data_IF_221371670151
#
_entry.id   IF_221371670151
#
_cell.length_a   1.000
_cell.length_b   1.000
_cell.length_c   1.000
_cell.angle_alpha   90.00
_cell.angle_beta   90.00
_cell.angle_gamma   90.00
#
_symmetry.space_group_name_H-M   'P 1'
#
loop_
_entity.id
_entity.type
_entity.pdbx_description
1 polymer ?
#
# COMPACT_ATOMS: atom_id res chain seq x y z
N UNK A 1 20.36 -1.12 3.47
CA UNK A 1 18.75 -1.61 3.89
C UNK A 1 19.16 -2.89 3.41
N UNK A 2 18.25 -4.21 3.93
CA UNK A 2 17.71 -5.31 3.72
C UNK A 2 16.40 -5.10 2.79
N UNK A 3 15.17 -4.38 3.12
CA UNK A 3 14.13 -4.24 3.03
C UNK A 3 13.63 -2.61 2.42
N UNK A 4 12.73 -3.01 1.49
CA UNK A 4 12.62 -1.16 0.94
C UNK A 4 11.44 -1.33 0.83
N UNK A 5 10.29 -0.65 1.17
CA UNK A 5 8.96 -0.59 1.05
C UNK A 5 8.40 0.84 0.42
N UNK A 6 7.74 1.26 -0.59
CA UNK A 6 7.49 1.90 -1.44
C UNK A 6 5.50 2.68 -1.00
N UNK A 7 5.59 3.60 -1.02
CA UNK A 7 3.67 4.04 -0.91
C UNK A 7 3.29 3.56 -1.82
N UNK A 8 1.70 3.64 -1.20
CA UNK A 8 1.10 2.99 -2.49
C UNK A 8 0.77 4.07 -3.93
N UNK A 9 0.96 3.40 -4.71
CA UNK A 9 0.56 3.75 -6.24
C UNK A 9 1.52 4.97 -6.51
N UNK A 10 3.24 4.49 -6.12
CA UNK A 10 4.05 5.37 -5.96
C UNK A 10 4.67 5.95 -7.06
N UNK A 11 4.35 5.45 -8.39
CA UNK A 11 4.87 5.67 -9.46
C UNK A 11 4.03 6.70 -10.14
N UNK A 12 3.26 7.41 -9.51
CA UNK A 12 2.50 8.77 -9.87
C UNK A 12 1.76 9.49 -8.93
N UNK A 13 1.58 10.70 -9.29
CA UNK A 13 0.35 11.41 -8.34
C UNK A 13 -0.78 10.69 -7.77
N UNK A 14 -1.35 10.53 -6.51
CA UNK A 14 -2.54 10.18 -6.49
C UNK A 14 -3.95 10.49 -7.32
N UNK A 15 -4.05 9.63 -8.17
CA UNK A 15 -4.94 9.88 -9.31
C UNK A 15 -6.53 9.53 -8.68
N UNK A 16 -6.88 9.08 -8.09
CA UNK A 16 -8.31 8.85 -7.36
C UNK A 16 -8.59 9.24 -6.42
N UNK A 17 -8.03 10.89 -6.99
CA UNK A 17 -8.88 11.89 -6.44
C UNK A 17 -10.23 12.17 -6.96
N UNK A 18 -10.05 12.09 -8.41
CA UNK A 18 -11.19 12.62 -9.64
C UNK A 18 -11.43 11.05 -10.33
N UNK A 19 -12.65 10.75 -10.88
CA UNK A 19 -13.26 9.75 -11.75
C UNK A 19 -12.74 9.73 -13.15
N UNK A 20 -11.66 10.05 -13.70
CA UNK A 20 -10.86 10.07 -15.28
C UNK A 20 -11.18 8.80 -15.59
N UNK A 21 -11.08 8.90 -17.06
CA UNK A 21 -10.85 7.99 -17.80
C UNK A 21 -9.19 8.23 -18.50
N UNK A 22 -8.78 9.30 -18.60
CA UNK A 22 -7.56 9.37 -18.98
C UNK A 22 -6.47 8.33 -18.21
N UNK A 23 -6.85 8.90 -17.02
CA UNK A 23 -5.89 8.48 -15.98
C UNK A 23 -5.80 6.06 -15.82
N UNK A 24 -6.61 6.14 -16.71
CA UNK A 24 -6.29 4.50 -17.27
C UNK A 24 -5.20 4.20 -18.05
N UNK A 25 -4.31 5.49 -18.49
CA UNK A 25 -3.16 5.70 -19.71
C UNK A 25 -1.91 5.10 -18.28
N UNK A 26 -2.03 5.34 -17.30
CA UNK A 26 -1.12 5.09 -16.19
C UNK A 26 -0.83 3.91 -16.24
N UNK A 27 -2.15 2.70 -16.35
CA UNK A 27 -2.02 1.34 -15.87
C UNK A 27 -0.65 0.65 -16.49
N UNK A 28 -0.20 -0.01 -15.87
CA UNK A 28 0.89 -0.89 -16.45
C UNK A 28 0.62 -2.05 -16.61
N UNK A 29 1.04 -3.07 -17.19
CA UNK A 29 1.36 -4.54 -17.13
C UNK A 29 2.20 -5.06 -16.56
N UNK A 30 1.94 -6.13 -15.78
CA UNK A 30 3.02 -6.61 -14.84
C UNK A 30 2.68 -8.35 -15.14
N UNK A 31 4.08 -8.84 -15.74
CA UNK A 31 5.35 -8.00 -15.95
C UNK A 31 5.18 -7.08 -17.01
N UNK A 32 6.15 -5.45 -17.24
CA UNK A 32 6.22 -5.09 -18.05
C UNK A 32 7.23 -3.90 -17.54
N UNK A 33 7.46 -3.00 -18.39
CA UNK A 33 8.50 -2.16 -18.04
C UNK A 33 8.96 -2.09 -16.92
N UNK A 34 7.90 -1.23 -16.45
CA UNK A 34 8.57 -0.84 -14.84
C UNK A 34 8.90 -1.68 -14.34
N UNK A 35 8.14 -3.01 -13.94
CA UNK A 35 8.52 -4.10 -12.86
C UNK A 35 9.97 -4.59 -13.83
N UNK A 36 10.32 -4.78 -15.15
CA UNK A 36 11.91 -4.71 -14.94
C UNK A 36 13.04 -3.65 -14.75
N UNK A 37 12.92 -2.31 -14.46
CA UNK A 37 12.92 -1.18 -13.88
C UNK A 37 13.26 -1.64 -12.45
N UNK A 38 12.09 -2.04 -11.87
CA UNK A 38 12.24 -2.50 -10.18
C UNK A 38 13.05 -3.41 -10.14
N UNK A 39 12.79 -4.60 -10.32
CA UNK A 39 13.71 -5.70 -11.14
C UNK A 39 15.08 -5.47 -10.68
N UNK A 40 15.68 -4.71 -12.06
CA UNK A 40 17.31 -4.17 -11.91
C UNK A 40 17.51 -3.44 -10.93
N UNK A 41 17.00 -2.59 -10.41
CA UNK A 41 16.94 -1.78 -9.11
C UNK A 41 17.18 -2.56 -7.95
N UNK A 42 16.23 -3.80 -7.40
CA UNK A 42 16.28 -4.17 -6.24
C UNK A 42 17.68 -5.20 -6.75
N UNK A 43 18.22 -5.79 -7.81
CA UNK A 43 19.14 -6.52 -8.05
C UNK A 43 20.59 -5.84 -7.97
N UNK A 44 20.47 -4.55 -8.21
CA UNK A 44 21.73 -3.30 -8.14
C UNK A 44 21.90 -3.36 -6.87
N UNK A 45 21.05 -3.11 -5.98
CA UNK A 45 21.28 -3.01 -4.89
C UNK A 45 21.33 -3.90 -3.56
N UNK A 46 20.98 -5.17 -4.17
CA UNK A 46 20.38 -6.14 -3.25
C UNK A 46 19.70 -5.86 -2.21
N UNK A 47 18.44 -5.92 -2.49
CA UNK A 47 17.42 -5.59 -1.72
C UNK A 47 16.29 -6.18 -2.04
N UNK A 48 15.13 -6.82 -0.99
CA UNK A 48 13.68 -7.05 -1.00
C UNK A 48 13.08 -5.79 -1.32
N UNK A 49 12.35 -5.49 -2.56
CA UNK A 49 11.70 -4.38 -2.69
C UNK A 49 10.61 -4.55 -2.77
N UNK A 50 9.27 -3.90 -2.08
CA UNK A 50 7.94 -3.46 -2.29
C UNK A 50 7.72 -2.01 -2.93
N UNK A 51 6.83 -2.44 -3.91
CA UNK A 51 6.33 -1.62 -4.48
C UNK A 51 4.88 -1.70 -4.21
N UNK A 52 4.17 -0.52 -5.50
CA UNK A 52 3.02 -0.78 -5.31
C UNK A 52 2.52 -0.01 -6.80
N UNK A 53 1.54 -0.43 -8.12
CA UNK A 53 1.57 -0.13 -9.27
C UNK A 53 -0.12 -0.31 -9.66
N UNK A 54 -0.65 1.02 -10.38
CA UNK A 54 -1.77 0.54 -10.90
C UNK A 54 -1.64 -0.91 -12.10
N UNK A 55 -2.25 -1.75 -12.04
CA UNK A 55 -1.77 -2.62 -12.96
C UNK A 55 -3.19 -2.71 -13.74
N UNK A 56 -2.70 -2.73 -15.16
CA UNK A 56 -3.39 -3.48 -16.22
C UNK A 56 -3.11 -4.98 -16.56
N UNK A 57 -4.37 -5.79 -15.87
CA UNK A 57 -4.36 -7.46 -16.38
C UNK A 57 -4.72 -7.58 -18.06
N UNK A 58 -5.94 -7.12 -18.25
CA UNK A 58 -6.32 -7.54 -19.31
C UNK A 58 -6.89 -5.79 -19.76
N UNK A 59 -7.69 -5.78 -21.28
CA UNK A 59 -8.52 -4.91 -21.70
C UNK A 59 -9.40 -4.66 -20.95
N UNK A 60 -10.05 -3.21 -20.12
CA UNK A 60 -11.12 -3.37 -19.10
C UNK A 60 -10.82 -3.99 -17.86
N UNK A 61 -9.74 -4.41 -17.50
CA UNK A 61 -9.66 -5.15 -15.86
C UNK A 61 -8.36 -4.74 -14.98
N UNK A 62 -8.54 -3.62 -14.08
CA UNK A 62 -7.08 -2.60 -13.40
C UNK A 62 -7.07 -3.56 -11.89
N UNK A 63 -5.94 -3.53 -11.21
CA UNK A 63 -6.26 -3.54 -9.82
C UNK A 63 -5.37 -3.10 -9.46
N UNK A 64 -5.30 -2.54 -8.27
CA UNK A 64 -4.07 -1.72 -7.30
C UNK A 64 -2.63 -2.80 -7.10
N UNK A 65 -1.97 -3.10 -7.09
CA UNK A 65 -1.13 -4.50 -7.31
C UNK A 65 0.49 -3.76 -6.72
N UNK A 66 0.04 -4.61 -5.32
CA UNK A 66 1.24 -4.07 -4.99
C UNK A 66 2.52 -5.60 -5.07
N UNK A 67 3.42 -5.42 -5.75
CA UNK A 67 4.75 -6.30 -6.41
C UNK A 67 5.89 -6.31 -5.37
N UNK A 68 6.46 -7.50 -5.11
CA UNK A 68 7.85 -7.91 -4.29
C UNK A 68 8.74 -8.38 -4.98
N UNK A 69 9.94 -7.32 -5.32
CA UNK A 69 11.06 -8.24 -5.98
C UNK A 69 12.19 -8.95 -5.21
N UNK A 70 12.57 -9.60 -4.91
CA UNK A 70 14.16 -10.51 -4.63
C UNK A 70 14.95 -9.43 -4.80
N UNK A 71 16.32 -9.85 -3.99
CA UNK A 71 17.40 -9.47 -4.14
C UNK A 71 18.20 -9.56 -5.38
N UNK A 72 17.68 -10.72 -6.17
CA UNK A 72 18.60 -10.99 -7.47
C UNK A 72 17.67 -10.63 -8.53
N UNK A 73 16.75 -9.66 -8.16
CA UNK A 73 15.60 -9.05 -9.15
C UNK A 73 14.79 -10.12 -9.74
N UNK A 74 14.12 -11.20 -9.39
CA UNK A 74 12.97 -12.26 -10.14
C UNK A 74 12.04 -11.32 -8.95
N UNK A 75 10.67 -11.53 -9.57
CA UNK A 75 9.16 -11.20 -8.79
C UNK A 75 9.26 -12.40 -7.71
N UNK A 76 9.30 -12.38 -6.77
CA UNK A 76 8.86 -13.08 -5.74
C UNK A 76 7.47 -13.47 -5.42
N UNK A 77 6.66 -12.49 -5.99
CA UNK A 77 5.54 -12.26 -5.93
C UNK A 77 4.57 -11.03 -5.96
N UNK A 78 3.07 -11.22 -5.84
CA UNK A 78 2.54 -9.97 -5.63
C UNK A 78 0.89 -10.54 -5.28
N UNK A 79 0.48 -9.16 -4.56
CA UNK A 79 -0.99 -8.83 -3.90
C UNK A 79 -1.51 -7.98 -4.77
N UNK A 80 -2.76 -8.28 -4.81
CA UNK A 80 -3.80 -7.34 -5.26
C UNK A 80 -4.77 -6.72 -4.56
N UNK A 81 -4.84 -5.43 -4.19
CA UNK A 81 -5.38 -4.86 -2.73
C UNK A 81 -7.09 -6.05 -2.99
N UNK A 82 -7.53 -5.78 -2.05
CA UNK A 82 -8.93 -6.77 -1.60
C UNK A 82 -9.62 -5.93 -1.13
N UNK A 83 -9.52 -5.21 -0.56
CA UNK A 83 -10.46 -3.63 0.00
C UNK A 83 -10.30 -2.60 -1.15
N UNK A 84 -11.10 -2.03 -1.24
CA UNK A 84 -11.35 -1.14 -2.73
C UNK A 84 -12.11 0.04 -1.69
N UNK A 85 -11.84 1.37 -0.95
CA UNK A 85 -12.60 2.39 -1.04
C UNK A 85 -13.65 3.14 -2.10
N UNK A 86 -13.86 3.99 -2.04
CA UNK A 86 -14.96 4.82 -2.54
C UNK A 86 -15.39 5.91 -1.91
N UNK A 87 -14.60 6.51 -1.18
CA UNK A 87 -14.54 7.84 -0.32
C UNK A 87 -14.34 8.91 -1.14
N UNK A 88 -14.87 10.21 -1.23
CA UNK A 88 -14.38 11.64 -1.50
C UNK A 88 -13.32 11.69 -1.43
N UNK A 89 -12.27 11.90 -2.89
CA UNK A 89 -11.39 12.07 -2.93
C UNK A 89 -10.25 10.66 -3.04
N UNK A 90 -11.49 9.68 -2.72
CA UNK A 90 -10.82 8.50 -2.87
C UNK A 90 -11.60 7.79 -3.49
N UNK A 91 -11.39 7.75 -4.68
CA UNK A 91 -12.62 6.79 -6.04
C UNK A 91 -12.07 5.70 -6.14
N UNK A 92 -11.60 5.43 -5.73
CA UNK A 92 -10.77 3.82 -6.08
C UNK A 92 -11.35 2.92 -6.77
N UNK A 93 -12.76 2.63 -6.53
CA UNK A 93 -13.73 1.68 -7.34
C UNK A 93 -13.99 1.74 -8.44
N UNK A 94 -13.55 3.31 -9.29
CA UNK A 94 -13.87 3.84 -10.45
C UNK A 94 -12.64 2.84 -11.49
N UNK A 95 -11.78 3.10 -10.66
CA UNK A 95 -10.03 1.83 -11.56
C UNK A 95 -9.93 0.56 -11.03
N UNK A 96 -9.87 -0.21 -10.04
CA UNK A 96 -9.65 -0.69 -9.58
C UNK A 96 -10.49 -2.01 -9.21
N UNK A 97 -10.56 -3.43 -10.11
CA UNK A 97 -11.18 -4.14 -9.52
C UNK A 97 -10.93 -4.82 -8.32
N UNK A 98 -11.63 -5.35 -7.12
CA UNK A 98 -10.72 -6.23 -5.74
C UNK A 98 -9.86 -7.51 -6.13
N UNK A 99 -9.25 -7.53 -5.57
CA UNK A 99 -8.01 -8.57 -5.65
C UNK A 99 -8.64 -9.87 -5.92
N UNK A 100 -7.86 -10.83 -6.59
CA UNK A 100 -8.42 -12.10 -6.63
C UNK A 100 -7.20 -13.23 -6.35
N UNK A 101 -6.00 -12.63 -5.68
CA UNK A 101 -5.22 -13.33 -5.20
C UNK A 101 -5.38 -14.31 -3.85
N UNK A 102 -6.27 -13.58 -3.03
CA UNK A 102 -6.44 -14.26 -1.97
C UNK A 102 -5.61 -13.17 -1.03
N UNK A 103 -5.38 -13.83 0.23
CA UNK A 103 -4.28 -13.31 1.51
C UNK A 103 -3.48 -14.88 1.46
N UNK A 104 -2.55 -14.54 0.54
CA UNK A 104 -0.91 -15.50 1.04
C UNK A 104 -0.01 -14.54 0.70
N UNK A 105 1.16 -14.87 1.87
CA UNK A 105 2.39 -14.21 2.34
C UNK A 105 3.02 -14.67 1.13
N UNK A 106 4.28 -13.57 0.80
CA UNK A 106 5.13 -14.19 0.07
C UNK A 106 6.38 -14.58 0.29
N UNK A 107 7.20 -15.27 0.22
CA UNK A 107 8.50 -15.92 0.59
C UNK A 107 9.54 -14.93 0.03
N UNK A 108 10.35 -14.46 0.39
CA UNK A 108 11.36 -13.57 0.19
C UNK A 108 12.73 -14.09 1.32
N UNK A 109 13.53 -13.58 0.81
CA UNK A 109 15.41 -13.69 1.36
C UNK A 109 15.04 -13.21 2.95
N UNK A 110 14.68 -11.79 3.27
CA UNK A 110 14.37 -11.48 4.69
C UNK A 110 12.98 -11.93 5.48
N UNK A 111 12.55 -12.94 5.24
CA UNK A 111 11.53 -13.39 5.51
C UNK A 111 10.47 -13.72 4.96
N UNK A 112 9.07 -13.83 5.34
CA UNK A 112 7.52 -14.39 4.72
C UNK A 112 6.97 -13.22 4.81
N UNK A 113 6.72 -12.88 3.61
CA UNK A 113 5.82 -11.04 4.08
C UNK A 113 4.22 -11.15 3.36
N UNK A 114 3.77 -10.35 4.55
CA UNK A 114 1.78 -10.71 4.77
C UNK A 114 1.71 -9.19 3.89
N UNK A 115 2.12 -9.18 2.57
CA UNK A 115 1.71 -7.87 2.05
C UNK A 115 0.31 -7.69 1.65
N UNK A 116 -0.38 -6.43 2.47
CA UNK A 116 -1.53 -6.01 1.74
C UNK A 116 -1.37 -4.06 1.52
N UNK A 117 -2.45 -3.44 1.29
CA UNK A 117 -2.13 -2.18 0.67
C UNK A 117 -3.39 -1.25 1.19
N UNK A 118 -2.97 -0.54 2.22
CA UNK A 118 -3.75 0.57 2.36
C UNK A 118 -5.09 0.39 2.84
N UNK A 119 -6.36 0.65 2.87
CA UNK A 119 -7.76 -0.21 2.88
C UNK A 119 -7.96 -1.13 3.83
N UNK A 120 -7.08 -2.03 3.65
CA UNK A 120 -6.73 -3.42 3.93
C UNK A 120 -6.65 -3.27 5.54
N UNK A 121 -5.69 -2.52 6.13
CA UNK A 121 -5.51 -2.51 7.45
C UNK A 121 -6.36 -1.93 8.08
N UNK A 122 -7.79 -1.61 7.76
CA UNK A 122 -9.00 -1.79 8.99
C UNK A 122 -10.00 -3.00 9.00
N UNK A 123 -9.08 -4.06 8.30
CA UNK A 123 -9.60 -5.75 7.98
C UNK A 123 -8.96 -6.47 8.91
N UNK A 124 -9.22 -6.33 10.20
CA UNK A 124 -8.43 -7.61 11.48
C UNK A 124 -8.64 -8.97 10.51
N UNK A 125 -9.35 -9.37 9.60
CA UNK A 125 -9.52 -10.77 8.95
C UNK A 125 -8.31 -10.49 8.06
N UNK A 126 -7.57 -9.95 7.13
CA UNK A 126 -6.92 -10.30 6.22
C UNK A 126 -5.48 -10.13 7.21
N UNK A 127 -4.96 -9.29 7.78
CA UNK A 127 -3.72 -9.47 9.44
C UNK A 127 -4.18 -10.94 9.14
N UNK A 128 -5.10 -11.26 10.24
CA UNK A 128 -5.21 -12.61 10.76
C UNK A 128 -5.05 -14.00 9.72
N UNK A 129 -5.41 -13.98 8.70
CA UNK A 129 -5.27 -14.59 7.45
C UNK A 129 -3.62 -14.77 6.78
N UNK A 130 -3.58 -13.55 6.83
CA UNK A 130 -1.48 -13.27 6.81
C UNK A 130 -0.96 -14.55 7.80
N UNK A 131 -0.78 -14.05 9.48
CA UNK A 131 -0.91 -14.67 10.46
C UNK A 131 -0.77 -15.80 10.01
N UNK A 132 -2.01 -16.44 10.37
CA UNK A 132 -2.40 -18.15 10.38
C UNK A 132 -1.51 -18.79 9.29
N UNK A 133 -1.29 -18.14 8.08
CA UNK A 133 -0.68 -19.00 6.73
C UNK A 133 1.21 -18.36 7.28
N UNK A 134 1.26 -18.35 7.91
CA UNK A 134 3.00 -18.25 8.69
C UNK A 134 3.57 -16.50 8.12
N UNK A 135 2.85 -15.62 7.91
CA UNK A 135 3.72 -14.14 7.82
C UNK A 135 4.58 -14.14 8.96
N UNK A 136 5.89 -13.66 8.51
CA UNK A 136 6.99 -13.25 9.38
C UNK A 136 6.11 -11.81 9.78
N UNK A 137 5.85 -10.62 9.23
CA UNK A 137 5.66 -9.54 9.39
C UNK A 137 4.54 -9.09 8.16
N UNK A 138 3.89 -8.39 8.63
CA UNK A 138 3.15 -7.02 7.77
C UNK A 138 3.36 -6.09 7.27
N UNK A 139 2.70 -5.77 5.82
CA UNK A 139 3.58 -4.64 4.99
C UNK A 139 2.29 -4.28 4.55
N UNK A 140 2.17 -2.52 4.93
CA UNK A 140 0.95 -1.68 4.14
C UNK A 140 1.44 -0.51 3.48
N UNK A 141 1.90 -0.82 2.17
CA UNK A 141 1.81 0.67 1.60
C UNK A 141 0.37 1.17 1.11
N UNK A 142 0.56 2.50 1.55
CA UNK A 142 -0.50 3.66 2.02
C UNK A 142 -0.60 5.01 1.27
N UNK A 143 -2.00 5.05 1.11
CA UNK A 143 -2.03 6.33 0.70
C UNK A 143 -3.22 7.07 1.42
N UNK A 144 -2.93 7.97 2.47
CA UNK A 144 -4.10 8.33 3.43
C UNK A 144 -3.97 9.63 3.95
N UNK A 145 -4.45 10.24 3.85
CA UNK A 145 -4.48 11.92 4.64
C UNK A 145 -5.90 12.71 4.84
N UNK A 146 -5.53 13.72 5.12
CA UNK A 146 -6.77 14.36 5.44
C UNK A 146 -7.47 15.26 4.20
N UNK A 147 -8.50 15.49 4.57
CA UNK A 147 -8.97 16.64 3.98
C UNK A 147 -8.65 18.28 4.38
N UNK A 148 -8.84 18.94 3.56
CA UNK A 148 -8.76 20.39 3.95
C UNK A 148 -9.47 20.91 4.83
N UNK A 149 -11.10 20.28 5.11
CA UNK A 149 -12.01 21.18 5.40
C UNK A 149 -11.62 20.36 6.85
N UNK A 150 -11.14 19.33 7.12
CA UNK A 150 -10.83 18.64 8.86
C UNK A 150 -10.45 19.41 9.97
N UNK A 151 -10.86 19.94 10.88
CA UNK A 151 -10.54 20.33 11.87
C UNK A 151 -8.93 19.30 12.86
N UNK A 152 -8.18 20.36 13.42
CA UNK A 152 -6.89 19.73 13.87
C UNK A 152 -7.74 18.95 15.25
N UNK A 153 -8.30 18.93 15.98
CA UNK A 153 -9.18 17.47 16.58
C UNK A 153 -9.58 16.50 15.25
N UNK A 154 -10.12 16.42 14.70
CA UNK A 154 -10.78 15.41 13.68
C UNK A 154 -9.22 14.72 13.06
N UNK A 155 -7.92 15.66 12.18
CA UNK A 155 -6.80 15.16 11.99
C UNK A 155 -6.23 14.05 12.92
N UNK A 156 -6.14 14.70 14.04
CA UNK A 156 -5.64 14.27 15.34
C UNK A 156 -6.09 12.57 15.23
N UNK A 157 -7.91 12.79 15.62
CA UNK A 157 -8.50 11.39 15.86
C UNK A 157 -8.36 10.27 14.39
N UNK A 158 -8.41 10.76 13.40
CA UNK A 158 -8.31 9.88 11.93
C UNK A 158 -6.69 9.51 12.20
N UNK A 159 -5.81 9.80 12.32
CA UNK A 159 -4.61 9.20 12.14
C UNK A 159 -4.12 8.41 13.41
N UNK A 160 -4.57 8.84 14.79
CA UNK A 160 -4.28 7.94 15.81
C UNK A 160 -5.11 6.78 15.74
N UNK A 161 -6.34 6.93 14.56
CA UNK A 161 -7.38 5.52 14.46
C UNK A 161 -6.53 4.45 13.77
N UNK A 162 -5.83 5.22 12.60
CA UNK A 162 -4.97 4.43 11.61
C UNK A 162 -4.02 3.68 12.24
N UNK A 163 -3.16 4.38 13.02
CA UNK A 163 -1.97 3.87 13.90
C UNK A 163 -2.49 3.21 15.08
N UNK A 164 -3.43 3.18 15.95
CA UNK A 164 -4.42 1.79 16.94
C UNK A 164 -4.10 0.91 15.99
N UNK A 165 -4.85 0.85 14.77
CA UNK A 165 -5.57 -0.21 14.40
C UNK A 165 -4.64 -1.23 13.75
N UNK A 166 -3.80 -0.69 13.46
CA UNK A 166 -2.23 -1.47 13.12
C UNK A 166 -1.54 -1.94 13.98
N UNK A 167 -1.45 -1.37 15.39
CA UNK A 167 -0.46 -1.83 16.37
C UNK A 167 -1.55 -2.61 16.84
N UNK A 168 -2.74 -2.74 16.62
CA UNK A 168 -4.06 -3.34 17.33
C UNK A 168 -3.56 -4.92 16.17
N UNK A 169 -2.81 -5.02 15.17
CA UNK A 169 -2.45 -6.16 14.25
C UNK A 169 -1.38 -6.96 15.13
N UNK A 170 -0.42 -5.66 15.27
CA UNK A 170 1.04 -6.53 15.55
C UNK A 170 0.76 -7.39 16.64
N UNK A 171 -0.06 -6.50 17.79
CA UNK A 171 -0.10 -7.21 19.20
C UNK A 171 -0.57 -8.12 19.08
N UNK A 172 -1.41 -8.30 18.52
CA UNK A 172 -2.95 -9.54 18.25
C UNK A 172 -2.65 -10.74 17.31
N UNK A 173 -1.56 -10.66 16.57
CA UNK A 173 -0.85 -11.80 15.63
C UNK A 173 0.78 -11.89 15.86
N UNK A 174 1.13 -11.32 17.40
CA UNK A 174 2.30 -11.28 17.31
C UNK A 174 3.37 -11.03 16.62
N UNK A 175 3.38 -10.41 15.29
CA UNK A 175 4.20 -9.66 14.12
C UNK A 175 4.49 -8.83 14.07
N UNK A 176 5.32 -8.31 13.60
CA UNK A 176 6.18 -6.63 13.60
C UNK A 176 5.13 -6.23 12.47
N UNK A 177 4.59 -5.01 12.06
CA UNK A 177 4.05 -4.64 10.98
C UNK A 177 4.30 -2.84 10.76
N UNK A 178 4.63 -3.25 9.32
CA UNK A 178 5.01 -1.95 8.48
C UNK A 178 4.16 -0.88 8.05
N UNK A 179 3.58 0.29 8.13
CA UNK A 179 3.27 0.98 7.43
C UNK A 179 4.15 2.29 6.68
N UNK A 180 3.72 2.17 5.35
CA UNK A 180 4.12 2.95 4.96
C UNK A 180 3.70 4.27 4.08
N UNK A 181 3.26 5.04 4.21
CA UNK A 181 2.01 6.24 3.80
C UNK A 181 3.11 7.51 2.96
N UNK A 182 2.02 7.81 1.69
CA UNK A 182 2.42 8.69 1.17
C UNK A 182 2.20 10.04 2.08
N UNK A 183 3.31 11.02 2.03
CA UNK A 183 3.55 12.20 2.58
C UNK A 183 3.08 13.44 1.65
N UNK A 184 2.59 14.91 2.00
CA UNK A 184 2.72 15.97 1.21
C UNK A 184 1.33 16.20 1.05
N UNK A 185 1.21 17.53 -0.10
CA UNK A 185 0.36 17.98 -0.24
C UNK A 185 0.06 17.93 -1.61
N UNK A 186 -0.86 17.11 -2.06
CA UNK A 186 -1.13 16.58 -4.13
C UNK A 186 -2.83 17.13 -4.31
N UNK A 187 -2.45 18.23 -4.86
CA UNK A 187 -3.50 19.07 -5.43
C UNK A 187 -4.56 17.99 -6.32
N UNK A 188 -6.02 17.82 -6.39
CA UNK A 188 -6.99 17.43 -6.84
C UNK A 188 -7.23 18.22 -8.34
N UNK A 189 -6.72 17.54 -9.28
CA UNK A 189 -7.02 18.21 -10.49
C UNK A 189 -8.06 18.78 -11.53
N UNK A 190 -9.37 17.67 -10.44
CA UNK A 190 -10.59 18.59 -11.37
C UNK A 190 -10.72 20.26 -10.22
N UNK A 191 -10.04 20.41 -9.53
CA UNK A 191 -9.91 21.67 -9.28
C UNK A 191 -11.43 21.86 -8.01
N UNK A 192 -12.41 20.49 -7.75
CA UNK A 192 -13.31 20.61 -7.08
C UNK A 192 -13.00 20.41 -5.59
N UNK A 193 -11.68 19.98 -4.84
CA UNK A 193 -11.77 20.49 -3.94
C UNK A 193 -10.37 20.89 -3.81
N UNK A 194 -9.56 20.87 -2.77
CA UNK A 194 -8.26 21.75 -2.51
C UNK A 194 -6.99 20.46 -2.21
N UNK A 195 -7.32 19.47 -2.49
CA UNK A 195 -6.79 18.12 -2.71
C UNK A 195 -6.32 17.62 -1.42
N UNK A 196 -5.26 16.52 -1.58
CA UNK A 196 -5.42 15.94 -0.10
C UNK A 196 -4.14 16.01 0.42
N UNK A 197 -4.28 16.31 2.31
CA UNK A 197 -2.83 16.59 2.66
C UNK A 197 -2.53 15.09 3.53
N UNK A 198 -1.81 14.40 2.36
CA UNK A 198 -1.01 12.78 3.34
C UNK A 198 -0.08 13.25 4.27
N UNK A 199 -0.19 12.47 4.95
CA UNK A 199 0.37 12.81 7.09
C UNK A 199 1.35 12.16 7.31
N UNK A 200 2.07 11.42 6.01
CA UNK A 200 2.67 10.21 5.77
C UNK A 200 2.86 9.53 7.45
N UNK A 201 3.86 10.12 8.39
CA UNK A 201 3.77 9.35 9.74
C UNK A 201 4.16 7.34 9.64
N UNK A 202 4.58 7.38 8.41
CA UNK A 202 5.28 6.01 8.32
C UNK A 202 5.83 5.31 9.52
N UNK A 203 5.24 3.93 10.02
CA UNK A 203 6.06 3.56 11.31
C UNK A 203 6.27 2.16 11.01
N UNK A 204 7.09 1.69 11.98
CA UNK A 204 6.96 0.10 12.62
C UNK A 204 6.47 -0.20 13.99
N UNK A 205 5.73 -0.87 13.58
CA UNK A 205 4.94 -1.02 14.90
C UNK A 205 5.81 -3.26 15.56
N UNK A 206 6.26 -2.68 16.55
CA UNK A 206 6.67 -4.21 17.19
C UNK A 206 5.24 -5.14 17.93
N UNK A 207 5.22 -6.46 18.47
CA UNK A 207 4.26 -7.11 18.94
C UNK A 207 3.94 -6.70 20.47
N UNK A 208 4.96 -6.20 21.16
CA UNK A 208 4.73 -5.38 22.25
C UNK A 208 4.45 -4.17 22.70
N UNK A 209 3.77 -3.27 21.48
CA UNK A 209 3.78 -2.10 21.53
C UNK A 209 5.01 -1.15 21.16
N UNK A 210 6.15 -1.64 20.78
CA UNK A 210 6.82 -0.67 20.50
C UNK A 210 7.19 -0.06 19.44
N UNK A 211 7.08 1.12 19.05
CA UNK A 211 6.55 1.95 18.12
C UNK A 211 8.16 2.89 17.49
N UNK A 212 8.46 2.55 15.69
CA UNK A 212 9.44 3.37 15.49
C UNK A 212 8.66 4.00 14.04
N UNK A 213 8.63 5.29 14.76
CA UNK A 213 8.43 6.38 13.43
C UNK A 213 9.61 6.61 12.47
N UNK A 214 9.34 6.56 11.05
CA UNK A 214 10.68 6.66 9.93
C UNK A 214 9.74 7.54 9.08
#
# INVERSE_FOLDING_TARGET
>A
AELVVLQELHDSLYFCQVESTDNFDLAVAIPGAETTEYAALAKELGIVLVTSLFERRAAGLYHNTAVVFEKDGTIAGKYRKMHIPDDPAYYEKFYFTPGDLGFEPIDTSVGRLGVLVCWDQWYPEAARIMALKGADMLIYPTAIGWESSDTDAEKTRQRDAWIISQRAHAVAKGLPVISVNRTGHESDPSCMTNGIQFWGSSFVAGPQLSLIHI
#
